data_IF_487052121874
#
_entry.id   IF_487052121874
#
_cell.length_a   1.000
_cell.length_b   1.000
_cell.length_c   1.000
_cell.angle_alpha   90.00
_cell.angle_beta   90.00
_cell.angle_gamma   90.00
#
_symmetry.space_group_name_H-M   'P 1'
#
loop_
_entity.id
_entity.type
_entity.pdbx_description
1 polymer ?
#
# COMPACT_ATOMS: atom_id res chain seq x y z
N UNK A 1 -46.38 3.54 5.41
CA UNK A 1 -45.86 2.69 3.98
C UNK A 1 -45.65 3.65 2.89
N UNK A 2 -44.36 3.58 3.00
CA UNK A 2 -43.35 4.92 2.13
C UNK A 2 -41.93 4.22 2.01
N UNK A 3 -41.55 3.38 0.77
CA UNK A 3 -40.19 2.85 1.07
C UNK A 3 -39.06 4.19 0.47
N UNK A 4 -38.20 4.82 1.03
CA UNK A 4 -37.06 5.28 0.55
C UNK A 4 -36.35 4.46 0.24
N UNK A 5 -36.34 3.63 -1.10
CA UNK A 5 -34.71 3.18 -1.80
C UNK A 5 -33.77 4.43 -1.99
N UNK A 6 -32.55 4.23 -2.07
CA UNK A 6 -31.87 4.96 -2.56
C UNK A 6 -30.46 4.36 -3.12
N UNK A 7 -30.69 4.76 -4.48
CA UNK A 7 -30.08 4.29 -5.54
C UNK A 7 -28.64 4.98 -5.57
N UNK A 8 -27.45 4.14 -6.29
CA UNK A 8 -26.16 4.36 -5.87
C UNK A 8 -25.67 4.37 -5.05
N UNK A 9 -24.12 3.89 -5.40
CA UNK A 9 -23.05 3.61 -4.09
C UNK A 9 -21.65 4.12 -4.63
N UNK A 10 -21.62 5.33 -5.13
CA UNK A 10 -20.39 6.27 -6.10
C UNK A 10 -20.24 7.52 -4.84
N UNK A 11 -20.58 7.46 -3.52
CA UNK A 11 -20.09 8.82 -2.26
C UNK A 11 -20.07 7.97 -1.44
N UNK A 12 -19.02 7.24 -0.94
CA UNK A 12 -18.97 7.09 0.45
C UNK A 12 -17.76 7.82 0.76
N UNK A 13 -17.31 8.98 0.70
CA UNK A 13 -16.29 9.88 1.52
C UNK A 13 -15.71 8.86 2.46
N UNK A 14 -14.04 9.06 2.91
CA UNK A 14 -13.83 8.18 3.87
C UNK A 14 -14.42 9.18 4.97
N UNK A 15 -15.63 9.00 5.71
CA UNK A 15 -15.19 9.85 7.11
C UNK A 15 -14.57 9.17 8.08
N UNK A 16 -12.93 9.36 8.17
CA UNK A 16 -12.72 9.15 9.36
C UNK A 16 -13.26 9.95 10.38
N UNK A 17 -14.18 9.49 11.57
CA UNK A 17 -15.03 9.99 12.28
C UNK A 17 -14.13 10.42 13.92
N UNK A 18 -13.39 11.17 13.60
CA UNK A 18 -12.47 11.99 14.58
C UNK A 18 -13.99 12.16 15.59
N UNK A 19 -13.63 11.78 16.79
CA UNK A 19 -14.72 12.12 18.13
C UNK A 19 -14.28 13.75 18.21
N UNK A 20 -12.97 14.06 18.34
CA UNK A 20 -12.92 15.61 18.38
C UNK A 20 -13.52 16.12 17.52
N UNK A 21 -14.09 15.56 16.26
CA UNK A 21 -14.97 16.89 15.33
C UNK A 21 -16.60 16.38 15.66
N UNK A 22 -16.80 15.57 16.38
CA UNK A 22 -18.04 15.16 16.85
C UNK A 22 -18.54 15.89 17.79
N UNK A 23 -18.03 16.21 19.24
CA UNK A 23 -17.33 17.27 20.30
C UNK A 23 -16.80 18.00 19.60
N UNK A 24 -16.87 18.50 18.94
CA UNK A 24 -16.55 20.34 18.27
C UNK A 24 -17.73 20.45 17.57
N UNK A 25 -18.66 19.58 17.34
CA UNK A 25 -19.74 20.02 16.18
C UNK A 25 -21.01 20.44 17.41
N UNK A 26 -20.86 21.92 16.94
CA UNK A 26 -21.92 23.37 18.08
C UNK A 26 -23.42 22.43 17.93
N UNK A 27 -23.73 21.82 16.93
CA UNK A 27 -25.00 21.47 16.51
C UNK A 27 -25.34 20.52 18.00
N UNK A 28 -24.53 19.19 18.06
CA UNK A 28 -25.06 18.19 19.04
C UNK A 28 -24.50 18.89 20.29
N UNK A 29 -23.66 19.75 20.83
CA UNK A 29 -23.81 20.75 21.68
C UNK A 29 -24.70 21.15 22.32
N UNK A 30 -25.86 21.93 20.89
CA UNK A 30 -26.96 22.47 21.17
C UNK A 30 -27.63 21.82 21.85
N UNK A 31 -28.15 20.62 20.89
CA UNK A 31 -29.30 19.36 21.14
C UNK A 31 -29.08 18.73 22.64
N UNK A 32 -27.56 18.81 23.34
CA UNK A 32 -27.23 18.18 24.50
C UNK A 32 -27.70 19.38 25.31
N UNK A 33 -27.94 20.75 25.38
CA UNK A 33 -27.95 21.75 26.37
C UNK A 33 -29.42 22.02 26.10
N UNK A 34 -29.84 22.05 24.73
CA UNK A 34 -31.15 21.63 25.08
C UNK A 34 -32.12 20.85 25.81
N UNK A 35 -31.60 19.55 25.41
CA UNK A 35 -32.29 18.11 26.13
C UNK A 35 -31.92 18.23 27.92
N UNK A 36 -31.05 19.26 28.21
CA UNK A 36 -30.28 18.64 29.46
C UNK A 36 -30.22 19.97 30.36
N UNK A 37 -31.22 21.25 29.63
CA UNK A 37 -31.46 23.08 30.02
C UNK A 37 -31.83 22.91 31.72
N UNK A 38 -32.79 21.94 31.88
CA UNK A 38 -33.60 21.96 33.04
C UNK A 38 -33.33 21.04 34.34
N UNK A 39 -32.39 20.46 34.06
CA UNK A 39 -31.29 19.48 34.91
C UNK A 39 -30.18 20.49 35.30
N UNK A 40 -30.29 20.61 36.73
CA UNK A 40 -28.92 21.66 37.32
C UNK A 40 -27.97 20.90 37.10
N UNK A 41 -27.00 21.43 37.19
CA UNK A 41 -25.47 20.68 36.85
C UNK A 41 -24.80 20.11 37.93
N UNK A 42 -25.69 18.95 38.43
CA UNK A 42 -24.99 18.34 39.42
C UNK A 42 -23.93 17.26 39.32
N UNK A 43 -23.13 17.11 40.26
CA UNK A 43 -22.37 15.81 40.37
C UNK A 43 -22.89 14.20 39.67
N UNK A 44 -23.83 14.05 39.92
CA UNK A 44 -25.21 13.19 39.39
C UNK A 44 -25.12 12.75 37.97
N UNK A 45 -25.41 14.14 36.59
CA UNK A 45 -26.00 14.63 35.87
C UNK A 45 -24.17 14.15 35.14
N UNK A 46 -23.27 14.97 35.34
CA UNK A 46 -21.79 14.42 34.62
C UNK A 46 -21.19 12.87 34.71
N UNK A 47 -21.37 12.04 35.91
CA UNK A 47 -21.66 10.70 35.91
C UNK A 47 -22.34 9.59 34.86
N UNK A 48 -23.74 10.15 34.82
CA UNK A 48 -24.95 9.75 33.87
C UNK A 48 -24.50 9.76 32.72
N UNK A 49 -23.66 10.94 32.41
CA UNK A 49 -23.40 11.56 31.15
C UNK A 49 -22.31 10.59 30.48
N UNK A 50 -21.32 10.51 31.25
CA UNK A 50 -20.02 9.93 31.22
C UNK A 50 -20.57 8.21 30.89
N UNK A 51 -21.52 8.19 31.33
CA UNK A 51 -22.00 6.21 31.40
C UNK A 51 -22.61 6.35 29.95
N UNK A 52 -23.24 7.70 29.67
CA UNK A 52 -24.39 7.08 27.75
C UNK A 52 -23.39 7.55 27.25
N UNK A 53 -21.98 8.37 27.26
CA UNK A 53 -21.02 8.51 26.01
C UNK A 53 -20.03 7.00 26.03
N UNK A 54 -19.66 6.83 27.15
CA UNK A 54 -19.76 5.10 27.27
C UNK A 54 -19.95 4.25 25.94
N UNK A 55 -21.61 4.12 26.60
CA UNK A 55 -22.51 3.19 25.66
C UNK A 55 -22.26 3.17 24.91
N UNK A 56 -22.46 5.03 24.16
CA UNK A 56 -22.36 5.37 22.83
C UNK A 56 -21.40 4.67 21.92
N UNK A 57 -20.08 5.16 22.51
CA UNK A 57 -18.62 4.72 22.22
C UNK A 57 -18.82 3.12 21.80
N UNK A 58 -19.09 2.71 23.36
CA UNK A 58 -19.20 1.18 22.65
C UNK A 58 -20.09 0.29 21.71
N UNK A 59 -21.38 0.64 21.23
CA UNK A 59 -22.37 0.73 20.17
C UNK A 59 -21.85 0.97 19.01
N UNK A 60 -21.27 2.02 18.66
CA UNK A 60 -20.42 2.39 17.35
C UNK A 60 -19.69 1.74 16.91
N UNK A 61 -18.75 1.37 18.37
CA UNK A 61 -17.66 0.54 18.10
C UNK A 61 -18.16 -1.00 17.18
N UNK A 62 -19.12 -1.41 18.45
CA UNK A 62 -19.49 -2.80 17.85
C UNK A 62 -20.38 -2.55 16.40
N UNK A 63 -20.91 -1.58 16.58
CA UNK A 63 -21.41 -1.38 14.59
C UNK A 63 -20.48 -1.48 13.93
N UNK A 64 -19.60 -0.44 14.32
CA UNK A 64 -18.51 -0.70 13.12
C UNK A 64 -17.90 -2.30 12.95
N UNK A 65 -17.44 -2.69 13.93
CA UNK A 65 -17.27 -4.20 13.75
C UNK A 65 -18.09 -4.94 13.06
N UNK A 66 -18.96 -5.28 13.37
CA UNK A 66 -20.36 -5.83 12.84
C UNK A 66 -20.23 -5.08 11.46
N UNK A 67 -20.07 -4.13 10.82
CA UNK A 67 -20.44 -3.50 8.95
C UNK A 67 -18.76 -4.37 8.74
N UNK A 68 -17.60 -4.45 9.64
CA UNK A 68 -16.48 -5.03 8.86
C UNK A 68 -16.61 -6.93 9.27
N UNK A 69 -17.15 -7.37 9.88
CA UNK A 69 -17.41 -8.65 9.75
C UNK A 69 -18.43 -9.12 8.81
N UNK A 70 -19.37 -8.45 8.53
CA UNK A 70 -20.64 -8.52 7.55
C UNK A 70 -20.02 -8.13 6.06
N UNK A 71 -18.88 -7.94 6.17
CA UNK A 71 -18.03 -7.52 4.97
C UNK A 71 -17.31 -9.09 4.35
N UNK A 72 -18.52 -9.45 3.21
CA UNK A 72 -17.81 -10.80 2.20
C UNK A 72 -16.26 -11.02 2.74
N UNK A 73 -15.73 -12.19 3.19
CA UNK A 73 -14.26 -12.38 3.87
C UNK A 73 -13.45 -12.37 2.66
N UNK A 74 -13.05 -11.24 2.17
CA UNK A 74 -11.73 -10.98 1.62
C UNK A 74 -11.19 -10.12 2.71
N UNK A 75 -11.01 -11.46 3.84
CA UNK A 75 -9.97 -11.10 4.78
C UNK A 75 -8.23 -10.70 4.09
N UNK A 76 -8.47 -9.42 3.61
CA UNK A 76 -7.41 -8.78 2.44
C UNK A 76 -6.45 -9.10 4.19
N UNK A 77 -5.62 -10.30 3.90
CA UNK A 77 -4.11 -10.59 4.80
C UNK A 77 -3.24 -9.42 4.29
N UNK A 78 -3.45 -7.80 5.08
CA UNK A 78 -2.43 -7.00 4.52
C UNK A 78 -1.38 -7.58 4.64
N UNK A 79 -0.61 -7.91 3.16
CA UNK A 79 0.49 -8.83 3.10
C UNK A 79 1.93 -7.46 4.27
N UNK A 80 2.17 -7.44 5.76
CA UNK A 80 2.85 -6.88 6.00
C UNK A 80 3.90 -7.40 5.60
N UNK A 81 4.92 -5.81 5.59
CA UNK A 81 6.13 -6.20 4.81
C UNK A 81 7.52 -6.28 5.76
N UNK A 82 8.09 -7.50 5.89
CA UNK A 82 8.95 -7.17 6.63
C UNK A 82 9.98 -5.87 6.93
N UNK A 83 10.36 -5.99 7.73
CA UNK A 83 11.69 -4.66 7.97
C UNK A 83 12.71 -4.45 7.14
N UNK A 84 13.16 -5.81 6.50
CA UNK A 84 14.48 -6.24 5.47
C UNK A 84 13.91 -5.58 4.57
N UNK A 85 12.19 -6.42 3.90
CA UNK A 85 11.46 -5.92 3.00
C UNK A 85 10.96 -4.51 2.83
N UNK A 86 10.97 -3.83 3.80
CA UNK A 86 10.82 -2.32 3.33
C UNK A 86 11.57 -1.69 3.19
N UNK A 87 13.33 -1.74 3.82
CA UNK A 87 14.53 -1.60 3.71
C UNK A 87 14.52 -1.42 1.79
N UNK A 88 14.43 -2.85 1.49
CA UNK A 88 15.02 -3.19 0.34
C UNK A 88 13.73 -2.60 -0.65
N UNK A 89 12.83 -2.23 -0.34
CA UNK A 89 11.64 -1.54 -1.03
C UNK A 89 12.05 -0.18 -1.53
N UNK A 90 12.05 1.08 -0.55
CA UNK A 90 12.99 1.97 -0.33
C UNK A 90 13.86 2.13 -1.24
N UNK A 91 14.78 1.12 -1.29
CA UNK A 91 16.13 1.39 -1.83
C UNK A 91 15.48 1.40 -3.49
N UNK A 92 15.07 -0.41 -3.77
CA UNK A 92 14.53 0.11 -5.04
C UNK A 92 13.83 1.22 -5.75
N UNK A 93 12.92 1.88 -5.18
CA UNK A 93 12.02 2.71 -4.96
C UNK A 93 12.88 3.98 -5.84
N UNK A 94 14.02 4.33 -5.40
CA UNK A 94 14.89 5.27 -6.00
C UNK A 94 15.12 4.91 -7.17
N UNK A 95 15.17 4.07 -7.82
CA UNK A 95 15.26 3.58 -9.41
C UNK A 95 14.36 4.74 -10.30
N UNK A 96 13.22 4.66 -9.62
CA UNK A 96 11.57 5.16 -10.50
C UNK A 96 12.04 6.57 -10.80
N UNK A 97 11.78 7.44 -9.77
CA UNK A 97 12.52 9.36 -10.64
C UNK A 97 14.33 9.01 -10.91
N UNK A 98 14.78 8.57 -10.30
CA UNK A 98 15.95 8.14 -11.26
C UNK A 98 16.11 8.03 -12.61
N UNK A 99 15.32 6.71 -13.52
CA UNK A 99 15.39 6.44 -14.72
C UNK A 99 14.15 7.63 -15.06
N UNK A 100 13.52 8.13 -14.67
CA UNK A 100 11.83 8.85 -15.17
C UNK A 100 13.16 10.50 -15.49
N UNK A 101 14.07 10.84 -14.84
CA UNK A 101 14.69 11.65 -14.77
C UNK A 101 15.93 12.15 -15.89
N UNK A 102 16.66 10.60 -15.89
CA UNK A 102 17.32 10.10 -16.90
C UNK A 102 16.41 10.41 -18.57
N UNK A 103 15.10 10.15 -18.57
CA UNK A 103 14.51 9.73 -20.08
C UNK A 103 14.01 10.94 -20.29
N UNK A 104 14.08 12.38 -19.31
CA UNK A 104 13.80 13.63 -19.37
C UNK A 104 14.49 14.90 -19.82
N UNK A 105 15.87 14.18 -19.49
CA UNK A 105 16.95 14.97 -20.09
C UNK A 105 17.37 14.86 -21.74
N UNK A 106 17.13 14.03 -22.04
CA UNK A 106 16.96 13.87 -23.35
C UNK A 106 16.40 14.48 -24.08
N UNK A 107 15.19 15.13 -23.69
CA UNK A 107 13.95 16.01 -24.29
C UNK A 107 14.00 17.43 -24.65
N UNK A 108 13.55 17.99 -25.49
CA UNK A 108 14.07 19.23 -26.08
C UNK A 108 12.59 19.81 -24.62
N UNK A 109 13.50 21.00 -24.38
CA UNK A 109 12.90 21.80 -23.58
C UNK A 109 11.24 22.73 -24.09
N UNK A 110 10.57 22.76 -22.87
CA UNK A 110 9.38 22.77 -22.83
C UNK A 110 8.58 22.67 -21.16
N UNK A 111 7.43 23.54 -21.27
CA UNK A 111 6.63 24.16 -19.73
C UNK A 111 6.32 22.44 -19.56
N UNK A 112 6.06 21.61 -19.91
CA UNK A 112 5.43 20.23 -19.83
C UNK A 112 6.40 19.60 -18.98
N UNK A 113 8.20 19.58 -19.53
CA UNK A 113 9.27 18.97 -19.08
C UNK A 113 9.70 19.61 -17.53
N UNK A 114 9.87 21.04 -17.55
CA UNK A 114 10.03 21.50 -16.47
C UNK A 114 9.15 21.18 -15.46
N UNK A 115 7.98 21.26 -15.58
CA UNK A 115 6.80 20.90 -14.79
C UNK A 115 6.86 19.79 -14.12
N UNK A 116 7.51 18.23 -15.27
CA UNK A 116 7.47 17.26 -14.50
C UNK A 116 8.85 17.34 -14.31
N UNK A 117 9.97 17.13 -14.14
CA UNK A 117 11.34 17.58 -13.55
C UNK A 117 11.36 18.24 -11.97
N UNK A 118 10.52 19.21 -11.79
CA UNK A 118 9.94 19.96 -10.41
C UNK A 118 9.24 19.28 -9.82
N UNK A 119 8.18 18.03 -10.09
CA UNK A 119 7.88 17.25 -9.13
C UNK A 119 8.98 16.33 -8.87
N UNK A 120 9.34 15.40 -9.93
CA UNK A 120 10.57 14.66 -9.57
C UNK A 120 11.45 14.71 -9.11
N UNK A 121 12.23 16.18 -8.75
CA UNK A 121 12.91 16.57 -7.88
C UNK A 121 12.26 16.66 -6.25
N UNK A 122 11.01 16.96 -6.34
CA UNK A 122 10.26 16.98 -5.28
C UNK A 122 10.67 15.37 -4.35
N UNK A 123 10.70 14.46 -5.14
CA UNK A 123 10.54 13.22 -4.20
C UNK A 123 11.71 12.76 -3.94
N UNK A 124 12.47 13.45 -4.30
CA UNK A 124 14.33 13.57 -3.69
C UNK A 124 14.01 13.61 -2.06
N UNK A 125 15.07 13.17 -1.50
CA UNK A 125 15.08 13.42 0.17
C UNK A 125 15.71 14.83 0.50
N UNK A 126 16.68 15.30 -0.60
CA UNK A 126 17.30 16.44 -0.84
C UNK A 126 16.52 18.02 -0.98
N UNK A 127 15.28 17.63 -1.30
CA UNK A 127 14.15 18.93 -1.76
C UNK A 127 13.16 19.09 -0.61
N UNK A 128 13.72 18.73 0.62
CA UNK A 128 12.57 18.71 1.70
C UNK A 128 11.59 17.24 1.72
N UNK A 129 10.83 17.63 2.58
CA UNK A 129 9.73 16.66 2.91
C UNK A 129 9.13 16.18 4.37
N UNK A 130 8.61 15.86 4.51
CA UNK A 130 7.62 15.61 6.24
C UNK A 130 8.40 14.54 6.27
N UNK A 131 9.23 14.27 7.43
CA UNK A 131 10.13 13.47 8.30
C UNK A 131 9.08 12.65 8.50
N UNK A 132 9.24 11.38 8.87
CA UNK A 132 8.17 10.64 9.27
C UNK A 132 9.32 9.63 10.33
N UNK A 133 8.55 10.15 11.23
CA UNK A 133 10.02 9.25 12.46
C UNK A 133 9.82 7.64 12.23
N UNK A 134 8.93 7.05 12.03
CA UNK A 134 8.67 5.56 12.23
C UNK A 134 9.38 4.98 11.21
N UNK A 135 9.68 5.56 9.92
CA UNK A 135 10.24 4.99 8.76
C UNK A 135 11.83 5.82 8.62
N UNK A 136 12.45 6.14 9.80
CA UNK A 136 13.91 6.64 9.91
C UNK A 136 14.91 5.34 9.46
N UNK A 137 14.31 4.54 10.15
CA UNK A 137 15.37 2.74 10.15
C UNK A 137 15.56 2.83 8.16
N UNK A 138 14.29 2.85 7.61
CA UNK A 138 14.33 2.63 6.21
C UNK A 138 15.87 3.44 5.67
N UNK A 139 15.48 4.96 6.05
CA UNK A 139 16.14 6.13 5.48
C UNK A 139 17.93 5.62 6.17
N UNK A 140 17.82 5.57 7.30
CA UNK A 140 19.55 5.30 7.46
C UNK A 140 19.94 3.61 7.12
N UNK A 141 19.06 2.68 6.55
CA UNK A 141 19.40 1.36 6.69
C UNK A 141 20.31 1.94 4.80
N UNK A 142 18.96 2.76 3.91
CA UNK A 142 19.17 3.61 2.10
C UNK A 142 21.03 4.11 2.26
N UNK A 143 20.59 5.11 3.19
CA UNK A 143 21.82 5.62 3.42
C UNK A 143 23.53 4.94 3.50
N UNK A 144 23.47 4.44 4.98
CA UNK A 144 24.42 3.41 5.18
C UNK A 144 25.06 2.48 3.82
N UNK A 145 23.82 1.84 2.39
CA UNK A 145 24.37 0.80 1.39
C UNK A 145 24.99 2.07 0.33
N UNK A 146 23.72 3.07 0.49
CA UNK A 146 24.35 4.23 -0.54
C UNK A 146 25.85 4.25 -0.82
N UNK A 147 26.19 4.30 -2.07
CA UNK A 147 27.87 4.26 -2.43
C UNK A 147 27.85 5.59 -3.38
N UNK A 148 27.29 6.38 -3.37
CA UNK A 148 26.86 7.75 -4.59
C UNK A 148 26.41 7.47 -5.83
N UNK A 149 25.55 6.48 -5.46
CA UNK A 149 24.92 6.52 -7.18
C UNK A 149 23.70 6.16 -6.77
N UNK A 150 23.08 5.85 -5.37
CA UNK A 150 21.49 5.71 -5.64
C UNK A 150 20.44 7.35 -5.19
N UNK A 151 19.85 7.26 -6.10
CA UNK A 151 18.73 8.12 -6.37
C UNK A 151 18.10 7.74 -4.57
N UNK A 152 18.45 8.99 -3.28
CA UNK A 152 17.45 8.85 -1.90
C UNK A 152 16.14 9.65 -2.81
N UNK A 153 14.99 8.55 -1.90
CA UNK A 153 13.91 9.79 -1.78
C UNK A 153 13.21 10.06 -0.32
N UNK A 154 12.24 10.24 -0.85
CA UNK A 154 11.52 10.88 0.40
C UNK A 154 10.79 10.23 0.97
N UNK A 155 10.14 10.54 2.17
CA UNK A 155 8.92 9.68 2.62
C UNK A 155 7.57 9.22 1.97
N UNK A 156 7.32 10.34 1.45
CA UNK A 156 5.81 10.77 0.80
C UNK A 156 5.76 9.46 -0.42
N UNK A 157 7.25 9.64 -0.85
CA UNK A 157 7.28 9.04 -2.47
C UNK A 157 7.65 7.10 -1.77
N UNK A 158 7.75 7.54 -1.01
CA UNK A 158 8.42 5.94 -0.36
C UNK A 158 6.83 5.33 0.40
N UNK A 159 5.74 6.03 1.13
CA UNK A 159 4.66 5.60 0.92
C UNK A 159 3.47 5.04 -0.33
N UNK A 160 3.70 5.97 -0.95
CA UNK A 160 3.48 5.96 -2.42
C UNK A 160 3.06 4.82 -3.03
N UNK A 161 5.25 3.91 -2.96
CA UNK A 161 5.88 2.93 -3.64
C UNK A 161 5.45 1.85 -2.66
N UNK A 162 5.05 1.90 -1.45
CA UNK A 162 4.82 0.41 0.00
C UNK A 162 3.17 0.47 -0.83
N UNK A 163 2.42 1.75 -1.17
CA UNK A 163 0.68 1.40 -1.47
C UNK A 163 0.99 0.81 -2.96
N UNK A 164 2.01 1.05 -3.85
CA UNK A 164 1.72 0.06 -5.34
C UNK A 164 2.11 -1.36 -4.85
N UNK A 165 3.35 -1.49 -3.95
CA UNK A 165 3.97 -2.86 -3.58
C UNK A 165 2.39 -3.62 -3.38
N UNK A 166 2.06 -3.27 -2.16
CA UNK A 166 0.75 -3.68 -1.69
C UNK A 166 -0.21 -4.45 -2.34
N UNK A 167 -0.33 -3.58 -3.67
CA UNK A 167 -1.62 -4.02 -5.02
C UNK A 167 -0.75 -4.99 -5.30
N UNK A 168 0.07 -5.27 -6.15
CA UNK A 168 1.07 -6.04 -6.48
C UNK A 168 1.18 -7.01 -5.90
N UNK A 169 1.47 -7.56 -4.65
CA UNK A 169 1.65 -8.65 -4.06
C UNK A 169 0.32 -9.50 -3.80
N UNK A 170 -1.09 -8.59 -4.22
CA UNK A 170 -2.31 -9.55 -4.49
C UNK A 170 -2.41 -9.89 -5.54
N UNK A 171 -1.75 -9.81 -6.90
CA UNK A 171 -1.74 -10.25 -8.54
C UNK A 171 -0.33 -11.29 -8.39
N UNK A 172 0.52 -10.91 -7.81
CA UNK A 172 2.20 -11.73 -8.24
C UNK A 172 1.78 -12.39 -6.86
N UNK A 173 1.10 -13.55 -6.75
CA UNK A 173 1.79 -14.63 -5.42
C UNK A 173 1.84 -16.06 -6.06
N UNK A 174 1.53 -16.86 -5.13
CA UNK A 174 1.97 -17.95 -6.09
C UNK A 174 0.63 -18.82 -6.23
N UNK A 175 -0.27 -18.41 -5.70
CA UNK A 175 -1.98 -18.98 -6.00
C UNK A 175 -2.70 -18.86 -7.40
N UNK A 176 -1.72 -17.07 -7.56
CA UNK A 176 -2.23 -16.62 -9.21
C UNK A 176 -1.67 -17.56 -10.28
N UNK A 177 0.06 -17.61 -10.11
CA UNK A 177 0.75 -18.15 -11.47
C UNK A 177 0.30 -19.76 -11.32
N UNK A 178 -0.15 -20.21 -11.09
CA UNK A 178 -0.97 -21.88 -11.11
C UNK A 178 -2.12 -21.64 -12.09
N UNK A 179 -2.74 -20.92 -11.88
CA UNK A 179 -3.89 -20.19 -12.62
C UNK A 179 -3.85 -19.20 -14.08
N UNK A 180 -2.69 -18.58 -14.03
CA UNK A 180 -2.63 -17.57 -15.13
C UNK A 180 -1.27 -17.61 -16.37
N UNK A 181 -1.52 -19.24 -16.20
CA UNK A 181 -0.53 -19.48 -17.25
C UNK A 181 -0.72 -19.62 -18.83
N UNK A 182 0.03 -18.33 -19.33
CA UNK A 182 0.59 -17.73 -20.68
C UNK A 182 -0.46 -15.98 -20.68
N UNK A 183 -1.06 -15.75 -20.23
CA UNK A 183 -2.03 -14.66 -19.96
C UNK A 183 -0.72 -13.42 -19.51
N UNK A 184 -1.14 -12.14 -20.20
CA UNK A 184 -0.33 -10.90 -19.43
C UNK A 184 -1.09 -10.76 -18.21
N UNK A 185 -0.13 -10.07 -17.34
CA UNK A 185 -0.63 -9.86 -16.22
C UNK A 185 -0.85 -8.20 -16.07
N UNK A 186 -0.17 -7.75 -16.76
CA UNK A 186 0.19 -6.14 -16.85
C UNK A 186 -1.33 -5.44 -16.61
N UNK A 187 -2.49 -5.99 -17.60
CA UNK A 187 -3.44 -4.76 -17.50
C UNK A 187 -4.05 -5.39 -15.93
N UNK A 188 -4.10 -6.46 -15.55
CA UNK A 188 -5.18 -6.72 -14.13
C UNK A 188 -4.31 -5.82 -13.09
N UNK A 189 -2.85 -5.63 -13.29
CA UNK A 189 -2.08 -5.18 -12.17
C UNK A 189 -2.60 -3.52 -12.38
N UNK A 190 -2.25 -3.38 -13.61
CA UNK A 190 -2.75 -1.79 -13.71
C UNK A 190 -4.43 -1.30 -12.91
N UNK A 191 -5.43 -2.50 -13.62
CA UNK A 191 -6.57 -1.90 -13.35
C UNK A 191 -6.78 -1.75 -11.42
N UNK A 192 -5.96 -3.05 -11.00
CA UNK A 192 -5.51 -2.56 -9.30
C UNK A 192 -5.49 -1.76 -9.06
N UNK A 193 -4.30 -1.49 -9.73
CA UNK A 193 -3.54 -0.13 -8.96
C UNK A 193 -4.34 1.04 -9.32
N UNK A 194 -5.38 1.18 -10.05
CA UNK A 194 -6.11 2.36 -10.66
C UNK A 194 -7.49 2.38 -9.84
N UNK A 195 -7.77 1.33 -9.56
CA UNK A 195 -9.08 1.36 -8.86
C UNK A 195 -8.65 1.56 -7.09
N UNK A 196 -7.65 1.45 -6.39
CA UNK A 196 -6.97 1.67 -6.01
C UNK A 196 -7.01 2.95 -4.53
N UNK A 197 -8.16 3.31 -3.93
CA UNK A 197 -8.15 4.47 -3.54
C UNK A 197 -7.34 5.14 -2.32
N UNK A 198 -6.25 3.98 -1.75
CA UNK A 198 -5.03 4.80 -0.84
C UNK A 198 -3.79 5.07 -2.23
N UNK A 199 -3.70 4.43 -3.59
CA UNK A 199 -2.49 4.67 -4.16
C UNK A 199 -3.25 5.90 -4.84
N UNK A 200 -4.44 6.02 -5.36
CA UNK A 200 -4.85 7.09 -5.83
C UNK A 200 -4.98 8.78 -4.59
N UNK A 201 -4.90 9.00 -3.64
CA UNK A 201 -4.55 9.69 -2.67
C UNK A 201 -2.97 9.82 -2.48
N UNK A 202 -2.54 9.04 -2.29
CA UNK A 202 -0.93 9.25 -2.16
C UNK A 202 -0.56 9.81 -3.50
N UNK A 203 -1.07 9.36 -4.41
CA UNK A 203 -0.77 9.91 -6.02
C UNK A 203 -0.92 11.77 -5.83
N UNK A 204 -2.22 11.64 -5.88
CA UNK A 204 -2.67 13.23 -5.95
C UNK A 204 -2.02 14.19 -5.18
N UNK A 205 -1.51 13.60 -3.82
CA UNK A 205 -0.26 14.53 -2.97
C UNK A 205 0.54 14.63 -3.51
N UNK A 206 0.81 13.80 -4.19
CA UNK A 206 2.75 13.70 -5.10
C UNK A 206 2.67 14.18 -5.99
N UNK A 207 1.49 14.77 -6.64
CA UNK A 207 1.40 15.79 -8.05
C UNK A 207 0.63 16.61 -7.72
N UNK A 208 0.27 17.19 -6.57
CA UNK A 208 -0.81 18.46 -6.94
C UNK A 208 -0.60 19.50 -7.49
N UNK A 209 0.64 19.87 -8.02
CA UNK A 209 1.44 20.83 -8.74
C UNK A 209 1.14 20.55 -10.35
N UNK A 210 1.02 19.32 -11.08
CA UNK A 210 0.69 19.03 -11.95
C UNK A 210 -1.17 19.14 -12.50
N UNK A 211 -1.37 19.33 -13.98
CA UNK A 211 -2.72 19.22 -14.71
C UNK A 211 -2.71 17.82 -15.07
N UNK A 212 -3.69 17.25 -14.50
CA UNK A 212 -4.67 15.83 -14.96
C UNK A 212 -3.79 15.16 -16.23
N UNK A 213 -3.55 15.80 -17.35
CA UNK A 213 -2.87 14.81 -18.12
C UNK A 213 -1.13 14.89 -17.90
N UNK A 214 -0.93 15.91 -17.42
CA UNK A 214 0.36 15.16 -16.92
C UNK A 214 1.05 14.42 -15.72
N UNK A 215 -0.15 14.56 -14.95
CA UNK A 215 -0.36 13.95 -13.75
C UNK A 215 -0.64 12.37 -13.94
N UNK A 216 -1.27 11.78 -14.78
CA UNK A 216 -1.46 10.78 -15.48
C UNK A 216 -0.63 10.74 -16.30
N UNK A 217 0.07 11.12 -16.81
CA UNK A 217 0.99 10.24 -18.04
C UNK A 217 2.10 10.42 -17.19
N UNK A 218 2.91 11.01 -15.91
CA UNK A 218 3.47 10.64 -15.06
C UNK A 218 3.02 9.32 -14.43
N UNK A 219 1.68 9.13 -13.88
CA UNK A 219 1.43 7.75 -12.91
C UNK A 219 1.49 6.93 -14.01
N UNK A 220 1.47 6.96 -15.03
CA UNK A 220 1.32 5.34 -15.70
C UNK A 220 2.87 5.42 -16.43
N UNK A 221 3.71 6.19 -16.29
CA UNK A 221 5.41 6.16 -16.79
C UNK A 221 5.80 5.45 -15.24
N UNK A 222 5.15 5.71 -13.96
CA UNK A 222 5.56 5.09 -12.72
C UNK A 222 5.01 3.84 -12.57
N UNK A 223 4.04 3.40 -12.83
CA UNK A 223 2.76 2.15 -12.72
C UNK A 223 4.04 0.90 -13.28
N UNK A 224 4.48 1.54 -14.93
CA UNK A 224 5.08 0.55 -15.74
C UNK A 224 6.42 0.40 -14.96
N UNK A 225 7.41 1.57 -14.96
CA UNK A 225 8.31 1.04 -14.03
C UNK A 225 8.55 -0.21 -13.28
N UNK A 226 7.66 0.17 -12.30
CA UNK A 226 7.27 -0.66 -10.83
C UNK A 226 6.69 -1.98 -11.21
N UNK A 227 5.69 -2.11 -12.10
CA UNK A 227 5.91 -3.48 -12.43
C UNK A 227 6.55 -4.31 -13.50
N UNK A 228 6.95 -3.45 -14.14
CA UNK A 228 8.23 -4.27 -15.01
C UNK A 228 9.59 -4.74 -13.61
N UNK A 229 9.59 -3.86 -12.81
CA UNK A 229 10.98 -4.29 -11.98
C UNK A 229 10.27 -4.98 -10.85
N UNK A 230 8.90 -5.33 -10.45
CA UNK A 230 8.48 -6.50 -9.55
C UNK A 230 8.30 -7.40 -10.49
N UNK A 231 7.45 -7.37 -11.52
CA UNK A 231 7.49 -8.73 -12.62
C UNK A 231 8.56 -9.45 -12.84
N UNK A 232 9.61 -8.56 -13.12
CA UNK A 232 10.78 -9.48 -13.00
C UNK A 232 11.37 -10.10 -12.18
N UNK A 233 11.61 -9.14 -10.65
CA UNK A 233 12.05 -9.61 -9.61
C UNK A 233 11.66 -10.41 -9.55
N UNK A 234 9.81 -11.15 -9.24
CA UNK A 234 9.27 -12.25 -9.01
C UNK A 234 9.59 -13.45 -9.97
N UNK A 235 9.68 -13.28 -11.54
CA UNK A 235 9.70 -14.29 -12.42
C UNK A 235 11.41 -15.15 -11.98
N UNK A 236 12.40 -14.02 -11.72
CA UNK A 236 13.93 -14.68 -11.40
C UNK A 236 13.11 -15.46 -9.95
N UNK A 237 12.59 -15.27 -8.68
CA UNK A 237 12.66 -15.50 -7.59
C UNK A 237 11.78 -17.05 -7.88
N UNK A 238 10.31 -17.11 -8.44
CA UNK A 238 9.19 -18.24 -9.21
C UNK A 238 10.50 -19.01 -9.99
N UNK A 239 11.51 -19.01 -11.08
CA UNK A 239 11.94 -19.66 -11.38
C UNK A 239 13.15 -20.59 -10.80
N UNK A 240 13.87 -19.72 -10.18
CA UNK A 240 14.63 -20.18 -9.07
C UNK A 240 14.43 -21.20 -8.15
N UNK A 241 13.02 -21.25 -7.58
CA UNK A 241 12.23 -21.99 -6.63
C UNK A 241 11.64 -23.40 -7.85
N UNK A 242 11.55 -23.33 -8.61
CA UNK A 242 11.46 -24.47 -9.60
C UNK A 242 12.48 -25.46 -9.71
N UNK A 243 13.52 -24.39 -10.42
CA UNK A 243 15.19 -25.33 -10.52
C UNK A 243 15.43 -26.12 -9.29
N UNK A 244 15.25 -25.52 -8.09
CA UNK A 244 15.41 -26.13 -6.69
C UNK A 244 14.92 -27.16 -6.45
N UNK A 245 13.30 -27.23 -6.57
CA UNK A 245 12.10 -28.09 -6.60
C UNK A 245 12.26 -29.76 -6.98
N UNK A 246 13.27 -29.26 -8.41
CA UNK A 246 13.27 -30.39 -9.74
C UNK A 246 14.87 -31.11 -9.06
N UNK A 247 15.61 -29.98 -8.80
CA UNK A 247 17.41 -31.03 -8.21
C UNK A 247 17.10 -31.59 -6.97
N UNK A 248 16.24 -31.20 -6.26
CA UNK A 248 16.29 -32.10 -4.73
C UNK A 248 15.37 -33.57 -4.82
N UNK A 249 14.13 -33.47 -6.14
CA UNK A 249 13.63 -35.01 -6.47
C UNK A 249 14.50 -35.79 -7.16
N UNK A 250 16.18 -35.58 -8.20
CA UNK A 250 16.93 -36.24 -8.67
C UNK A 250 17.91 -36.80 -7.78
N UNK A 251 17.99 -36.27 -6.17
CA UNK A 251 19.06 -36.73 -5.48
C UNK A 251 18.94 -37.47 -4.52
N UNK A 252 17.71 -37.64 -4.26
CA UNK A 252 17.01 -38.98 -3.36
C UNK A 252 16.67 -40.83 -3.96
N UNK A 253 16.99 -40.75 -5.20
CA UNK A 253 16.93 -42.61 -5.82
C UNK A 253 17.55 -42.94 -6.24
N UNK A 254 19.35 -42.63 -5.46
CA UNK A 254 20.54 -43.42 -6.52
C UNK A 254 21.60 -43.60 -5.36
N UNK A 255 21.44 -43.37 -3.90
CA UNK A 255 22.54 -43.33 -3.08
C UNK A 255 22.08 -44.72 -1.72
N UNK A 256 21.71 -45.30 -2.11
CA UNK A 256 21.02 -46.70 -1.18
C UNK A 256 20.62 -48.09 -1.65
N UNK A 257 21.08 -48.98 -2.51
CA UNK A 257 21.69 -50.51 -2.71
C UNK A 257 22.78 -50.75 -2.50
N UNK A 258 22.97 -51.43 -1.13
CA UNK A 258 24.15 -52.01 -1.19
C UNK A 258 24.15 -53.15 -2.12
N UNK A 259 25.39 -52.96 -2.67
CA UNK A 259 25.66 -54.18 -3.91
C UNK A 259 25.72 -55.91 -2.76
N UNK A 260 24.52 -56.68 -3.01
CA UNK A 260 25.06 -57.62 -2.58
C UNK A 260 26.03 -58.38 -2.89
N UNK A 261 26.69 -58.87 -2.09
CA UNK A 261 27.89 -60.36 -2.11
C UNK A 261 27.36 -61.16 -3.08
N UNK A 262 28.21 -61.15 -3.73
CA UNK A 262 28.17 -62.50 -4.88
C UNK A 262 28.93 -63.30 -3.64
N UNK A 263 28.42 -64.44 -2.30
CA UNK A 263 29.25 -65.60 -2.32
C UNK A 263 29.61 -66.57 -3.19
N UNK A 264 30.91 -66.52 -3.43
CA UNK A 264 31.29 -67.80 -4.36
C UNK A 264 31.61 -69.06 -3.38
N UNK A 265 30.62 -70.08 -3.92
CA UNK A 265 30.84 -71.18 -3.57
C UNK A 265 32.25 -72.27 -4.70
N UNK A 266 32.84 -72.47 -3.87
CA UNK A 266 34.13 -73.60 -4.48
C UNK A 266 35.18 -73.93 -3.32
#
# INVERSE_FOLDING_TARGET
MLQCIPDHPSKIESCTFKLEEVFSNKTIWTLWRTLFKDFPETKELRILLHYILQKLHKEIWNYRNNLEENRPETKKLELKLTLQEENILRYVAGYIPYVLLKKLEDRKESDSKTALLLVLHSWSQEQGGKVIPFLEYTRAWTERINRGGAYVINDEFYIFIRRLENVIRTVLNRNLMVHYAGEDLRPLIYEKMDKSSLVRMSWDSLTKDLNDSLSNYLRKAVFKIWTNVRANAFIKAWVTIIKLKKNSKTNIDDKGKPAQRKQLSG
#
